data_IF_892102262612
#
_entry.id   IF_892102262612
#
_cell.length_a   1.000
_cell.length_b   1.000
_cell.length_c   1.000
_cell.angle_alpha   90.00
_cell.angle_beta   90.00
_cell.angle_gamma   90.00
#
_symmetry.space_group_name_H-M   'P 1'
#
loop_
_entity.id
_entity.type
_entity.pdbx_description
1 polymer ?
#
# COMPACT_ATOMS: atom_id res chain seq x y z
N UNK A 1 -9.46 6.01 13.99
CA UNK A 1 -8.96 4.76 14.27
C UNK A 1 -10.11 3.65 13.80
N UNK A 2 -11.45 3.62 14.47
CA UNK A 2 -12.39 2.83 14.64
C UNK A 2 -13.00 2.83 12.73
N UNK A 3 -13.12 4.13 12.56
CA UNK A 3 -14.05 4.02 10.64
C UNK A 3 -13.21 3.15 9.98
N UNK A 4 -11.12 3.96 9.80
CA UNK A 4 -10.53 3.54 8.72
C UNK A 4 -10.78 1.77 9.06
N UNK A 5 -10.07 1.39 10.40
CA UNK A 5 -10.10 -0.35 10.64
C UNK A 5 -11.59 -1.09 10.02
N UNK A 6 -12.63 -0.51 10.66
CA UNK A 6 -14.05 -1.13 10.18
C UNK A 6 -14.15 -1.03 8.30
N UNK A 7 -13.81 -0.06 7.90
CA UNK A 7 -13.53 -0.19 6.23
C UNK A 7 -12.19 -1.25 5.63
N UNK A 8 -11.45 -1.24 6.07
CA UNK A 8 -10.36 -2.02 6.13
C UNK A 8 -10.31 -3.30 5.93
N UNK A 9 -11.62 -4.19 7.30
CA UNK A 9 -11.86 -5.43 7.28
C UNK A 9 -12.62 -5.28 6.69
N UNK A 10 -13.83 -4.82 6.57
CA UNK A 10 -14.97 -4.98 5.22
C UNK A 10 -14.47 -5.67 3.61
N UNK A 11 -13.13 -4.57 3.57
CA UNK A 11 -12.81 -5.17 2.34
C UNK A 11 -11.84 -5.89 2.38
N UNK A 12 -11.94 -7.29 3.37
CA UNK A 12 -11.16 -7.99 3.57
C UNK A 12 -9.64 -8.26 4.45
N UNK A 13 -8.78 -6.82 4.03
CA UNK A 13 -7.47 -6.30 4.23
C UNK A 13 -7.03 -7.22 5.70
N UNK A 14 -5.41 -8.28 5.97
CA UNK A 14 -4.77 -8.27 6.78
C UNK A 14 -4.49 -7.80 7.79
N UNK A 15 -5.07 -7.26 8.67
CA UNK A 15 -3.96 -6.54 10.00
C UNK A 15 -2.78 -7.16 10.10
N UNK A 16 -1.30 -6.29 10.05
CA UNK A 16 -0.35 -6.22 11.40
C UNK A 16 -0.46 -5.54 12.36
N UNK A 17 -0.82 -5.45 14.03
CA UNK A 17 -0.57 -5.08 15.08
C UNK A 17 0.88 -4.18 15.18
N UNK A 18 0.96 -3.12 15.19
CA UNK A 18 2.67 -2.55 15.92
C UNK A 18 2.27 -1.79 17.51
N UNK A 19 2.56 -2.24 17.92
CA UNK A 19 2.70 -1.60 19.33
C UNK A 19 3.59 -0.87 19.39
N UNK A 20 3.45 0.74 19.04
CA UNK A 20 4.56 1.47 19.04
C UNK A 20 5.20 2.22 20.52
N UNK A 21 6.40 2.74 20.82
CA UNK A 21 6.54 3.64 21.66
C UNK A 21 6.71 2.59 23.57
N UNK A 22 7.37 1.85 22.76
CA UNK A 22 7.26 0.66 24.10
C UNK A 22 8.75 0.49 24.98
N UNK A 23 8.98 2.05 24.85
CA UNK A 23 10.65 2.83 25.17
C UNK A 23 10.20 3.49 26.21
N UNK A 24 8.98 3.97 26.41
CA UNK A 24 8.31 4.80 26.89
C UNK A 24 8.17 4.17 28.77
N UNK A 25 8.53 5.06 30.02
CA UNK A 25 8.43 4.45 31.19
C UNK A 25 7.02 3.95 31.47
N UNK A 26 5.91 4.68 31.02
CA UNK A 26 4.33 4.81 31.10
C UNK A 26 3.74 3.08 30.02
N UNK A 27 4.43 3.07 28.84
CA UNK A 27 4.10 2.02 28.05
C UNK A 27 3.25 0.93 28.66
N UNK A 28 2.06 0.57 28.40
CA UNK A 28 1.04 -0.10 28.42
C UNK A 28 0.80 -1.53 27.81
N UNK A 29 1.79 -2.41 27.32
CA UNK A 29 1.75 -3.03 25.91
C UNK A 29 0.71 -4.19 25.34
N UNK A 30 0.58 -4.53 26.69
CA UNK A 30 -0.54 -5.94 27.27
C UNK A 30 -1.80 -5.30 27.11
N UNK A 31 -2.14 -4.20 27.76
CA UNK A 31 -3.16 -3.42 28.17
C UNK A 31 -3.95 -2.81 26.55
N UNK A 32 -2.91 -2.61 26.12
CA UNK A 32 -3.10 -1.76 24.32
C UNK A 32 -3.37 -2.75 23.44
N UNK A 33 -2.48 -3.86 23.43
CA UNK A 33 -3.39 -5.67 22.72
C UNK A 33 -4.93 -5.72 22.83
N UNK A 34 -5.48 -5.82 24.47
CA UNK A 34 -5.95 -6.82 24.52
C UNK A 34 -7.67 -5.48 24.29
N UNK A 35 -7.23 -3.75 23.95
CA UNK A 35 -8.12 -2.86 23.69
C UNK A 35 -8.05 -2.92 21.84
N UNK A 36 -7.17 -3.45 21.34
CA UNK A 36 -7.07 -3.16 20.05
C UNK A 36 -7.84 -4.98 19.16
N UNK A 37 -7.50 -5.81 20.59
CA UNK A 37 -8.62 -7.23 20.21
C UNK A 37 -9.90 -6.58 19.93
N UNK A 38 -10.06 -6.06 21.46
CA UNK A 38 -11.77 -6.18 21.68
C UNK A 38 -12.19 -5.33 20.52
N UNK A 39 -11.37 -4.37 19.80
CA UNK A 39 -11.74 -3.24 19.00
C UNK A 39 -12.40 -4.05 17.64
N UNK A 40 -11.29 -4.98 16.93
CA UNK A 40 -11.26 -5.34 16.14
C UNK A 40 -12.81 -6.60 16.40
N UNK A 41 -13.02 -7.33 17.67
CA UNK A 41 -14.15 -8.24 17.73
C UNK A 41 -15.35 -7.64 17.98
N UNK A 42 -15.35 -5.72 17.85
CA UNK A 42 -16.83 -5.13 18.13
C UNK A 42 -16.75 -4.92 16.62
N UNK A 43 -16.02 -4.68 15.67
CA UNK A 43 -15.96 -4.51 14.35
C UNK A 43 -16.53 -5.88 13.60
N UNK A 44 -16.86 -7.01 14.11
CA UNK A 44 -16.76 -7.96 13.48
C UNK A 44 -16.33 -8.65 12.44
N UNK A 45 -14.64 -8.63 13.09
CA UNK A 45 -13.57 -9.23 11.84
C UNK A 45 -13.72 -10.54 11.58
N UNK A 46 -13.62 -11.08 11.12
CA UNK A 46 -13.50 -12.56 10.78
C UNK A 46 -12.36 -13.43 11.97
N UNK A 47 -12.12 -14.90 11.64
CA UNK A 47 -11.33 -15.49 12.54
C UNK A 47 -9.96 -15.11 11.72
N UNK A 48 -9.27 -15.10 10.73
CA UNK A 48 -8.61 -14.69 10.05
C UNK A 48 -8.16 -13.57 10.42
N UNK A 49 -9.17 -12.30 10.44
CA UNK A 49 -8.62 -11.04 11.28
C UNK A 49 -8.32 -10.95 12.17
N UNK A 50 -8.58 -11.70 13.35
CA UNK A 50 -8.46 -11.78 14.46
C UNK A 50 -7.42 -12.68 14.93
N UNK A 51 -7.09 -13.39 13.93
CA UNK A 51 -5.08 -14.05 13.82
C UNK A 51 -4.06 -13.36 13.52
N UNK A 52 -3.84 -12.21 14.00
CA UNK A 52 -3.12 -11.15 13.55
C UNK A 52 -2.16 -11.43 14.31
N UNK A 53 -0.88 -10.89 13.82
CA UNK A 53 0.26 -10.98 13.92
C UNK A 53 0.80 -9.59 15.30
N UNK A 54 1.14 -9.89 16.42
CA UNK A 54 1.47 -8.34 16.79
C UNK A 54 2.83 -8.38 17.39
N UNK A 55 3.62 -7.04 16.60
CA UNK A 55 4.60 -6.61 17.03
C UNK A 55 4.84 -4.88 17.91
N UNK A 56 5.84 -5.21 18.90
CA UNK A 56 6.08 -4.34 19.76
C UNK A 56 7.89 -3.58 19.53
N UNK A 57 7.77 -2.22 19.68
CA UNK A 57 8.73 -2.05 19.66
C UNK A 57 8.71 -0.34 20.07
N UNK A 58 10.22 0.51 19.43
CA UNK A 58 10.46 1.65 19.45
C UNK A 58 10.77 2.06 17.87
N UNK A 59 9.99 2.52 16.98
CA UNK A 59 10.35 3.55 15.86
C UNK A 59 11.88 4.40 16.04
N UNK A 60 11.53 5.15 17.04
CA UNK A 60 13.09 6.27 17.37
C UNK A 60 13.74 5.55 17.90
N UNK A 61 13.93 4.48 18.05
CA UNK A 61 15.17 2.91 18.91
C UNK A 61 15.40 2.02 17.81
N UNK A 62 14.66 2.59 16.48
CA UNK A 62 14.70 1.51 15.31
C UNK A 62 14.77 -0.17 15.47
N UNK A 63 14.01 -0.17 16.51
CA UNK A 63 13.88 -1.93 16.60
C UNK A 63 12.18 -2.43 16.88
N UNK A 64 12.14 -3.31 16.55
CA UNK A 64 10.70 -4.08 16.51
C UNK A 64 11.15 -5.79 16.54
N UNK A 65 10.22 -6.14 17.38
CA UNK A 65 10.00 -7.67 17.65
C UNK A 65 9.04 -8.33 18.08
N UNK A 66 9.06 -9.31 18.73
CA UNK A 66 7.46 -10.38 19.23
C UNK A 66 7.41 -9.89 20.50
N UNK A 67 8.53 -9.55 21.24
CA UNK A 67 8.83 -9.47 22.82
C UNK A 67 9.05 -8.36 22.83
N UNK A 68 8.20 -7.24 23.89
CA UNK A 68 7.95 -5.79 23.70
C UNK A 68 9.52 -5.27 25.21
N UNK A 69 10.10 -6.52 25.83
CA UNK A 69 10.82 -6.53 26.91
C UNK A 69 12.46 -6.50 26.47
N UNK A 70 12.47 -6.85 24.93
CA UNK A 70 13.84 -7.93 24.51
C UNK A 70 13.77 -6.92 23.13
N UNK A 71 14.61 -5.95 23.31
CA UNK A 71 14.54 -5.16 21.57
C UNK A 71 15.77 -5.48 21.13
N UNK A 72 15.23 -6.02 19.85
CA UNK A 72 16.19 -6.52 18.54
C UNK A 72 17.45 -5.96 18.33
N UNK A 73 17.15 -4.17 18.26
CA UNK A 73 18.24 -3.32 17.78
C UNK A 73 18.04 -3.23 16.14
N UNK A 74 16.97 -3.82 15.65
CA UNK A 74 16.63 -3.95 13.97
C UNK A 74 14.97 -3.96 13.56
N UNK A 75 14.70 -3.36 12.80
CA UNK A 75 13.29 -3.36 11.85
C UNK A 75 12.84 -4.67 11.25
N UNK A 76 13.79 -5.09 11.11
CA UNK A 76 13.73 -6.70 10.02
C UNK A 76 12.38 -7.43 10.52
N UNK A 77 11.67 -7.89 11.90
CA UNK A 77 11.18 -8.37 12.01
C UNK A 77 9.73 -7.81 11.60
N UNK A 78 9.67 -6.55 11.72
CA UNK A 78 8.48 -6.12 10.98
C UNK A 78 8.64 -5.97 9.66
N UNK A 79 9.71 -6.27 8.91
CA UNK A 79 9.66 -6.07 7.32
C UNK A 79 9.07 -7.83 6.81
N UNK A 80 9.86 -8.51 7.70
CA UNK A 80 9.46 -10.15 7.70
C UNK A 80 8.46 -10.56 8.10
N UNK A 81 7.69 -9.89 8.83
CA UNK A 81 5.98 -10.03 9.34
C UNK A 81 5.18 -9.81 7.73
N UNK A 82 5.49 -8.50 7.38
CA UNK A 82 4.97 -8.05 5.99
C UNK A 82 4.82 -9.03 5.22
N UNK A 83 6.16 -9.72 4.79
CA UNK A 83 6.49 -10.28 3.89
C UNK A 83 5.67 -11.93 4.00
N UNK A 84 5.54 -12.35 5.35
CA UNK A 84 4.79 -13.56 5.62
C UNK A 84 3.30 -13.36 5.83
N UNK A 85 2.78 -12.43 6.18
CA UNK A 85 1.50 -12.17 6.30
C UNK A 85 0.71 -11.88 5.26
N UNK A 86 1.51 -10.43 4.71
CA UNK A 86 0.39 -10.27 3.48
C UNK A 86 0.78 -10.59 2.27
N UNK A 87 -0.56 -10.70 1.39
CA UNK A 87 -0.54 -11.60 0.44
C UNK A 87 0.06 -10.79 -1.17
N UNK A 88 0.61 -11.50 -1.40
CA UNK A 88 1.40 -10.44 -3.09
C UNK A 88 -0.09 -9.81 -3.93
N UNK A 89 -0.03 -8.70 -4.46
CA UNK A 89 -1.10 -8.54 -5.31
C UNK A 89 -1.16 -9.44 -6.12
N UNK A 90 -2.55 -9.96 -6.68
CA UNK A 90 -2.84 -10.86 -7.95
C UNK A 90 -2.50 -10.01 -8.47
N UNK A 91 -1.79 -10.55 -9.84
CA UNK A 91 -1.30 -10.41 -11.27
C UNK A 91 -2.33 -11.24 -11.95
N UNK A 92 -2.86 -10.10 -12.91
CA UNK A 92 -3.94 -10.19 -14.13
C UNK A 92 -3.39 -10.24 -15.37
N UNK A 93 -3.69 -11.39 -16.28
CA UNK A 93 -2.91 -11.40 -17.79
C UNK A 93 -3.71 -10.48 -18.65
N UNK A 94 -4.37 -10.10 -19.40
CA UNK A 94 -4.75 -9.95 -20.74
C UNK A 94 -4.82 -8.05 -20.73
N UNK A 95 -5.73 -6.94 -21.59
CA UNK A 95 -5.88 -5.85 -21.88
C UNK A 95 -5.07 -5.28 -21.02
N UNK A 96 -4.19 -4.27 -20.56
CA UNK A 96 -4.07 -3.52 -19.66
C UNK A 96 -4.93 -2.72 -18.97
N UNK A 97 -5.36 -2.01 -17.89
CA UNK A 97 -6.11 -1.55 -17.47
C UNK A 97 -5.30 -0.85 -15.81
N UNK A 98 -5.49 0.32 -16.16
CA UNK A 98 -4.85 1.08 -14.75
C UNK A 98 -5.86 1.92 -14.39
N UNK A 99 -6.22 2.20 -13.02
CA UNK A 99 -7.11 3.02 -12.08
C UNK A 99 -6.02 3.84 -11.84
N UNK A 100 -6.65 5.36 -12.53
CA UNK A 100 -6.12 6.24 -11.67
C UNK A 100 -6.38 6.86 -10.61
N UNK A 101 -5.68 7.14 -9.57
CA UNK A 101 -5.75 7.40 -8.17
C UNK A 101 -5.54 8.67 -7.57
N UNK A 102 -4.68 8.97 -8.36
CA UNK A 102 -4.05 10.32 -7.80
C UNK A 102 -3.63 11.60 -9.20
N UNK A 103 -3.75 12.34 -9.07
CA UNK A 103 -2.47 13.10 -10.38
C UNK A 103 -1.93 14.21 -9.62
N UNK A 104 -0.47 14.21 -10.10
CA UNK A 104 0.77 15.10 -9.58
C UNK A 104 0.94 15.65 -11.01
N UNK A 105 2.15 16.86 -10.75
CA UNK A 105 2.41 17.80 -11.61
C UNK A 105 3.68 18.07 -11.47
N UNK A 106 4.15 18.11 -12.79
CA UNK A 106 5.32 18.76 -12.48
C UNK A 106 5.57 20.12 -13.68
N UNK A 107 6.31 20.83 -13.77
CA UNK A 107 6.57 22.48 -13.96
C UNK A 107 7.28 21.80 -16.11
N UNK A 108 8.03 20.11 -15.85
CA UNK A 108 8.49 19.81 -17.11
C UNK A 108 8.27 19.00 -17.85
N UNK A 109 7.33 18.02 -16.99
CA UNK A 109 6.61 17.25 -18.07
C UNK A 109 4.83 17.11 -17.43
N UNK A 110 4.67 18.59 -16.91
CA UNK A 110 3.05 18.35 -17.26
C UNK A 110 2.60 17.69 -15.95
N UNK A 111 0.99 17.61 -16.31
CA UNK A 111 0.50 16.11 -15.67
C UNK A 111 0.58 15.08 -15.62
N UNK A 112 0.90 14.30 -14.46
CA UNK A 112 1.28 12.89 -13.68
C UNK A 112 0.52 12.20 -13.62
N UNK A 113 -0.56 10.99 -13.87
CA UNK A 113 -1.50 10.29 -13.42
C UNK A 113 -0.66 9.05 -12.72
N UNK A 114 -0.88 8.62 -11.58
CA UNK A 114 -0.58 8.01 -10.66
C UNK A 114 -1.52 6.80 -10.45
N UNK A 115 -1.57 5.47 -10.53
CA UNK A 115 -2.38 4.63 -10.00
C UNK A 115 -2.01 2.96 -9.72
N UNK A 116 -2.71 1.87 -9.55
CA UNK A 116 -2.20 0.75 -9.66
C UNK A 116 -2.94 0.05 -11.22
N UNK A 117 -1.83 -0.34 -11.57
CA UNK A 117 -1.97 -1.71 -12.61
C UNK A 117 -3.25 -2.47 -12.09
N UNK A 118 -4.43 -2.63 -12.92
CA UNK A 118 -5.34 -3.53 -12.22
C UNK A 118 -4.90 -4.99 -13.03
N UNK A 119 -4.72 -5.12 -14.75
CA UNK A 119 -4.44 -6.40 -15.22
C UNK A 119 -3.43 -5.72 -16.52
N UNK A 120 -3.03 -6.64 -17.03
CA UNK A 120 -1.76 -7.20 -18.09
C UNK A 120 -0.85 -5.86 -17.64
N UNK A 121 -0.08 -5.60 -18.59
CA UNK A 121 1.44 -4.81 -18.49
C UNK A 121 1.36 -3.38 -19.06
N UNK A 122 1.22 -1.99 -19.00
CA UNK A 122 1.47 -0.66 -19.76
C UNK A 122 3.23 -0.52 -19.69
N UNK A 123 3.11 -0.25 -20.77
CA UNK A 123 4.54 0.06 -21.25
C UNK A 123 4.83 1.66 -21.73
N UNK A 124 5.99 1.81 -22.34
CA UNK A 124 6.84 3.23 -22.70
C UNK A 124 5.94 3.04 -24.44
N UNK A 125 5.49 4.11 -24.70
CA UNK A 125 4.85 4.34 -26.23
C UNK A 125 3.89 3.95 -26.39
N UNK A 126 2.95 2.99 -25.28
CA UNK A 126 1.69 2.27 -25.56
C UNK A 126 0.28 3.46 -25.97
N UNK A 127 -0.42 3.12 -26.86
CA UNK A 127 -1.34 3.21 -27.03
C UNK A 127 -2.48 2.88 -26.37
N UNK A 128 -3.53 3.98 -25.66
CA UNK A 128 -4.17 3.79 -24.35
C UNK A 128 -5.73 4.68 -24.63
N UNK A 129 -6.50 3.83 -24.04
CA UNK A 129 -8.08 5.30 -24.02
C UNK A 129 -8.24 5.38 -22.83
N UNK A 130 -7.79 6.53 -22.52
CA UNK A 130 -8.22 7.02 -21.39
C UNK A 130 -9.95 7.23 -21.07
N UNK A 131 -10.22 6.60 -20.34
CA UNK A 131 -11.79 6.94 -19.56
C UNK A 131 -12.01 8.22 -18.41
N UNK A 132 -12.62 8.50 -19.06
CA UNK A 132 -13.20 9.59 -17.88
C UNK A 132 -14.47 9.43 -16.96
N UNK A 133 -14.78 10.09 -15.78
CA UNK A 133 -15.45 10.05 -15.22
C UNK A 133 -16.88 10.40 -15.51
N UNK A 134 -17.42 11.34 -16.66
CA UNK A 134 -18.46 11.66 -17.37
C UNK A 134 -18.91 10.60 -18.40
N UNK A 135 -17.67 9.64 -18.89
CA UNK A 135 -18.04 8.63 -19.54
C UNK A 135 -17.34 8.94 -21.23
N UNK A 136 -16.47 10.28 -21.03
CA UNK A 136 -15.30 10.12 -22.17
C UNK A 136 -14.33 9.95 -22.82
N UNK A 137 -14.44 9.08 -23.70
CA UNK A 137 -13.05 8.11 -23.77
C UNK A 137 -12.14 9.11 -25.29
N UNK A 138 -10.73 9.07 -24.75
CA UNK A 138 -10.16 10.42 -25.42
C UNK A 138 -8.92 8.70 -25.41
N UNK A 139 -8.39 8.88 -26.61
CA UNK A 139 -7.33 7.94 -27.13
C UNK A 139 -5.96 8.74 -26.89
N UNK A 140 -5.17 8.55 -26.69
CA UNK A 140 -4.09 9.14 -25.85
C UNK A 140 -2.86 8.13 -26.45
N UNK A 141 -1.64 8.48 -25.52
CA UNK A 141 -0.73 7.48 -25.65
C UNK A 141 0.62 8.03 -24.78
N UNK A 142 0.75 7.11 -23.57
CA UNK A 142 1.73 6.87 -22.42
C UNK A 142 3.27 7.04 -23.21
N UNK A 143 4.03 8.33 -22.88
CA UNK A 143 5.25 8.79 -23.13
C UNK A 143 6.43 7.93 -22.11
N UNK A 144 6.09 8.23 -20.88
CA UNK A 144 6.74 7.46 -19.93
C UNK A 144 6.20 6.70 -19.13
N UNK A 145 7.06 5.49 -18.51
CA UNK A 145 6.25 4.73 -17.30
C UNK A 145 7.35 5.19 -15.90
N UNK A 146 7.09 4.94 -14.93
CA UNK A 146 7.95 5.33 -13.59
C UNK A 146 7.63 4.42 -12.50
N UNK A 147 7.95 3.83 -12.05
CA UNK A 147 8.01 3.47 -10.64
C UNK A 147 8.63 4.06 -9.68
N UNK A 148 8.08 3.42 -8.00
CA UNK A 148 8.73 4.68 -7.23
C UNK A 148 9.72 3.57 -6.41
N UNK A 149 10.78 4.24 -5.83
CA UNK A 149 12.08 3.99 -5.39
C UNK A 149 12.12 4.45 -4.49
N UNK A 150 12.11 4.18 -3.36
CA UNK A 150 12.48 4.86 -1.94
C UNK A 150 11.18 5.92 -2.28
N UNK A 151 11.88 7.52 -1.86
CA UNK A 151 11.38 8.55 -2.08
C UNK A 151 11.27 9.79 -3.53
N UNK A 152 11.36 8.59 -4.46
CA UNK A 152 11.48 9.02 -6.19
C UNK A 152 10.65 8.09 -6.55
N UNK A 153 10.87 8.74 -8.12
CA UNK A 153 10.11 7.40 -9.37
C UNK A 153 11.40 7.26 -10.46
N UNK A 154 11.52 6.27 -10.85
CA UNK A 154 12.57 5.80 -11.70
C UNK A 154 11.67 5.38 -12.90
N UNK A 155 12.13 5.98 -14.11
CA UNK A 155 11.64 5.79 -15.56
C UNK A 155 12.01 4.34 -15.56
N UNK A 156 11.13 3.46 -16.02
CA UNK A 156 10.94 1.93 -16.27
C UNK A 156 10.64 1.70 -17.91
N UNK A 157 10.56 0.61 -18.32
CA UNK A 157 10.06 0.40 -19.94
C UNK A 157 8.56 -0.10 -19.93
N UNK A 158 8.38 -0.78 -18.63
CA UNK A 158 6.91 -1.64 -18.57
C UNK A 158 6.54 -1.48 -16.60
N UNK A 159 5.32 -1.56 -17.12
CA UNK A 159 4.96 -2.00 -15.36
C UNK A 159 3.57 -3.02 -15.25
N UNK A 160 3.72 -4.43 -14.63
CA UNK A 160 2.83 -5.20 -14.66
C UNK A 160 1.63 -5.07 -14.01
N UNK A 161 0.54 -6.09 -13.93
CA UNK A 161 -0.49 -5.74 -13.30
C UNK A 161 -0.23 -5.99 -11.38
N UNK A 162 -0.89 -5.03 -10.46
CA UNK A 162 -0.36 -5.43 -9.01
C UNK A 162 0.21 -4.14 -8.91
N UNK A 163 1.40 -3.58 -9.77
CA UNK A 163 2.58 -2.49 -9.33
C UNK A 163 1.31 -1.33 -8.81
N UNK A 164 1.83 -0.35 -8.53
CA UNK A 164 1.74 1.52 -8.58
C UNK A 164 3.00 1.89 -9.51
N UNK A 165 2.52 2.69 -10.55
CA UNK A 165 3.29 3.51 -11.47
C UNK A 165 2.50 4.65 -11.44
N UNK A 166 3.55 5.33 -12.05
CA UNK A 166 3.51 7.18 -12.44
C UNK A 166 3.56 7.04 -14.27
N UNK A 167 2.22 7.29 -14.50
CA UNK A 167 2.43 7.73 -16.46
C UNK A 167 1.99 9.17 -16.54
N UNK A 168 3.27 9.66 -17.80
CA UNK A 168 3.44 10.84 -17.92
C UNK A 168 3.18 11.29 -19.59
N UNK A 169 2.43 11.80 -20.07
CA UNK A 169 2.53 12.76 -21.28
C UNK A 169 1.09 12.21 -21.80
N UNK A 170 -0.03 11.64 -21.06
CA UNK A 170 -1.34 11.38 -20.97
C UNK A 170 -2.11 12.60 -21.48
N UNK A 171 -2.44 12.66 -22.38
CA UNK A 171 -3.33 13.75 -22.97
C UNK A 171 -5.21 13.79 -22.64
N UNK A 172 -5.55 14.44 -22.05
CA UNK A 172 -6.77 14.95 -21.83
C UNK A 172 -6.92 14.73 -20.21
N UNK A 173 -5.77 14.43 -19.41
CA UNK A 173 -6.35 14.29 -17.79
C UNK A 173 -6.54 15.17 -17.49
#
# INVERSE_FOLDING_TARGET
TRFVLQKALQIGLKPIVVVNKVDKPNCRPEEVYEMVFDLMFSLNATEDQLDFPVLYGSAKNNWMGEDWKTPTGTITPLLDAIVKYIPAPKQLEGTPQMLITSLDYSSYTGRIAVGRVHRGTLKEGMNITLAKRDGTLVKSKIKEVHTFEGLGRKKVESVSSGDICAIIGVEGL
#
